data_IF_918195912520
#
_entry.id   IF_918195912520
#
_cell.length_a   1.000
_cell.length_b   1.000
_cell.length_c   1.000
_cell.angle_alpha   90.00
_cell.angle_beta   90.00
_cell.angle_gamma   90.00
#
_symmetry.space_group_name_H-M   'P 1'
#
loop_
_entity.id
_entity.type
_entity.pdbx_description
1 polymer ?
#
# COMPACT_ATOMS: atom_id res chain seq x y z
N UNK A 1 10.43 25.63 -6.00
CA UNK A 1 10.06 24.47 -6.91
C UNK A 1 9.62 23.26 -6.25
N UNK A 2 8.17 22.61 -5.79
CA UNK A 2 8.37 21.27 -5.70
C UNK A 2 7.69 20.63 -6.42
N UNK A 3 9.24 19.83 -6.91
CA UNK A 3 9.02 19.07 -8.29
C UNK A 3 7.93 17.84 -7.69
N UNK A 4 6.71 17.81 -7.65
CA UNK A 4 5.89 16.84 -8.00
C UNK A 4 6.78 15.11 -7.81
N UNK A 5 7.25 14.68 -6.94
CA UNK A 5 7.78 13.64 -6.62
C UNK A 5 6.82 12.18 -7.31
N UNK A 6 6.52 12.12 -8.53
CA UNK A 6 5.38 10.92 -9.05
C UNK A 6 6.44 10.35 -9.15
N UNK A 7 5.47 8.77 -8.17
CA UNK A 7 5.74 7.47 -8.48
C UNK A 7 4.63 6.98 -9.13
N UNK A 8 5.29 5.80 -9.93
CA UNK A 8 4.62 4.81 -10.78
C UNK A 8 5.46 3.39 -10.65
N UNK A 9 4.03 2.70 -10.28
CA UNK A 9 4.35 1.66 -10.66
C UNK A 9 3.42 0.86 -10.99
N UNK A 10 3.89 -0.49 -11.67
CA UNK A 10 2.32 -1.18 -12.69
C UNK A 10 2.38 -2.20 -11.97
N UNK A 11 0.95 -2.73 -12.45
CA UNK A 11 -0.09 -3.54 -11.80
C UNK A 11 -0.48 -4.36 -13.02
N UNK A 12 -0.58 -5.54 -13.24
CA UNK A 12 -1.43 -6.69 -13.73
C UNK A 12 -3.03 -5.88 -14.07
N UNK A 13 -3.52 -6.90 -15.10
CA UNK A 13 -4.66 -6.36 -15.67
C UNK A 13 -6.04 -6.41 -14.68
N UNK A 14 -5.98 -7.70 -14.00
CA UNK A 14 -6.80 -7.91 -12.65
C UNK A 14 -6.78 -6.99 -11.46
N UNK A 15 -5.30 -7.01 -10.74
CA UNK A 15 -5.21 -5.68 -10.02
C UNK A 15 -5.84 -4.62 -10.23
N UNK A 16 -5.68 -3.82 -11.47
CA UNK A 16 -5.60 -2.18 -12.04
C UNK A 16 -7.47 -2.58 -12.14
N UNK A 17 -8.01 -3.35 -12.77
CA UNK A 17 -9.23 -3.51 -12.52
C UNK A 17 -9.98 -3.59 -11.21
N UNK A 18 -9.80 -3.98 -10.32
CA UNK A 18 -10.36 -4.54 -9.04
C UNK A 18 -9.99 -3.08 -8.61
N UNK A 19 -8.97 -2.21 -8.42
CA UNK A 19 -8.12 -0.89 -7.90
C UNK A 19 -9.59 0.23 -8.66
N UNK A 20 -9.69 0.38 -10.01
CA UNK A 20 -10.50 1.10 -10.51
C UNK A 20 -12.34 0.84 -9.77
N UNK A 21 -12.60 -0.10 -9.70
CA UNK A 21 -13.73 -0.56 -9.18
C UNK A 21 -13.77 -0.25 -7.88
N UNK A 22 -12.55 -0.42 -6.98
CA UNK A 22 -13.22 0.34 -5.64
C UNK A 22 -12.91 1.71 -5.46
N UNK A 23 -12.22 2.69 -6.50
CA UNK A 23 -12.32 3.98 -6.68
C UNK A 23 -13.35 4.38 -7.21
N UNK A 24 -14.16 4.00 -7.97
CA UNK A 24 -15.87 3.87 -8.33
C UNK A 24 -16.45 3.87 -7.49
N UNK A 25 -16.59 2.67 -6.25
CA UNK A 25 -17.84 2.70 -5.32
C UNK A 25 -17.19 3.65 -4.56
N UNK A 26 -16.06 3.86 -3.86
CA UNK A 26 -15.89 4.87 -2.97
C UNK A 26 -16.02 6.11 -3.19
N UNK A 27 -16.20 7.09 -4.74
CA UNK A 27 -16.34 8.06 -5.40
C UNK A 27 -14.89 8.65 -5.22
N UNK A 28 -13.59 7.80 -5.18
CA UNK A 28 -12.13 8.44 -4.89
C UNK A 28 -11.53 8.23 -6.08
N UNK A 29 -10.15 8.86 -6.50
CA UNK A 29 -9.78 8.82 -7.14
C UNK A 29 -8.94 7.26 -6.99
N UNK A 30 -8.06 6.42 -8.16
CA UNK A 30 -6.91 5.06 -7.80
C UNK A 30 -6.20 5.50 -7.61
N UNK A 31 -5.34 6.63 -7.17
CA UNK A 31 -4.25 7.15 -7.05
C UNK A 31 -4.50 7.47 -4.89
N UNK A 32 -5.59 7.90 -4.99
CA UNK A 32 -6.17 7.87 -3.78
C UNK A 32 -6.30 6.66 -3.13
N UNK A 33 -6.85 5.72 -3.57
CA UNK A 33 -7.04 3.90 -3.30
C UNK A 33 -5.62 3.61 -2.60
N UNK A 34 -4.58 3.46 -3.75
CA UNK A 34 -3.68 3.26 -3.91
C UNK A 34 -2.63 3.33 -2.52
N UNK A 35 -2.78 4.74 -2.31
CA UNK A 35 -1.96 5.66 -1.31
C UNK A 35 -2.40 5.20 -0.19
N UNK A 36 -4.04 5.08 0.10
CA UNK A 36 -4.60 4.51 1.21
C UNK A 36 -4.29 3.22 2.08
N UNK A 37 -4.17 2.10 0.88
CA UNK A 37 -3.71 0.61 0.89
C UNK A 37 -2.51 0.75 1.24
N UNK A 38 -1.52 1.67 0.62
CA UNK A 38 -0.03 1.56 1.00
C UNK A 38 0.52 2.03 2.37
N UNK A 39 -0.55 3.18 2.94
CA UNK A 39 -0.02 3.36 4.28
C UNK A 39 -1.00 2.42 5.37
N UNK A 40 -1.56 1.72 4.81
CA UNK A 40 -2.52 1.26 5.93
C UNK A 40 -1.62 -0.43 5.52
N UNK A 41 -1.58 -0.58 4.44
CA UNK A 41 -0.20 -1.75 4.76
C UNK A 41 1.00 -1.85 5.39
N UNK A 42 1.89 -0.42 5.02
CA UNK A 42 2.50 0.08 6.12
C UNK A 42 2.37 -0.15 7.72
N UNK A 43 1.42 0.52 8.03
CA UNK A 43 1.22 0.70 9.60
C UNK A 43 1.16 -1.13 9.83
N UNK A 44 0.56 -2.20 9.25
CA UNK A 44 0.60 -3.15 9.65
C UNK A 44 1.80 -3.36 9.97
N UNK A 45 3.18 -3.91 9.05
CA UNK A 45 4.28 -3.67 8.92
C UNK A 45 5.47 -3.09 10.03
N UNK A 46 4.83 -2.53 10.11
CA UNK A 46 5.20 -1.48 11.77
C UNK A 46 4.89 -1.70 13.03
N UNK A 47 5.54 -1.80 13.93
CA UNK A 47 5.23 -1.80 15.74
C UNK A 47 4.64 -0.40 16.23
N UNK A 48 4.57 -0.63 17.46
CA UNK A 48 3.54 0.92 17.64
C UNK A 48 4.83 1.85 18.01
N UNK A 49 6.57 1.30 18.08
CA UNK A 49 7.47 2.54 18.22
C UNK A 49 7.96 2.77 16.71
N UNK A 50 6.93 2.23 15.64
CA UNK A 50 7.65 2.12 14.41
C UNK A 50 8.66 2.01 13.53
N UNK A 51 9.03 0.62 14.29
CA UNK A 51 9.89 -0.05 13.99
C UNK A 51 9.49 -1.27 12.91
N UNK A 52 9.92 -2.11 11.85
CA UNK A 52 9.74 -3.03 11.14
C UNK A 52 9.48 -4.26 12.01
N UNK A 53 8.32 -4.98 11.56
CA UNK A 53 7.88 -6.27 12.46
C UNK A 53 8.68 -7.46 11.46
N UNK A 54 9.93 -6.98 11.25
CA UNK A 54 10.75 -7.97 10.28
C UNK A 54 11.90 -9.02 11.14
N UNK A 55 11.73 -8.91 12.64
CA UNK A 55 11.80 -9.82 13.65
C UNK A 55 11.32 -10.89 14.46
N UNK A 56 9.80 -10.98 13.68
CA UNK A 56 8.78 -12.46 13.97
C UNK A 56 8.99 -13.43 13.08
N UNK A 57 9.58 -12.94 11.60
CA UNK A 57 9.20 -14.06 10.57
C UNK A 57 10.52 -14.67 10.50
N UNK A 58 11.41 -14.90 11.78
CA UNK A 58 12.28 -16.04 11.82
C UNK A 58 12.62 -16.78 13.19
N UNK A 59 11.55 -16.92 13.88
CA UNK A 59 11.62 -17.40 14.34
C UNK A 59 10.49 -18.87 14.79
N UNK A 60 10.72 -19.40 14.10
CA UNK A 60 10.00 -21.19 13.92
C UNK A 60 10.48 -22.00 12.95
N UNK A 61 11.83 -21.55 13.30
CA UNK A 61 12.59 -23.18 13.32
C UNK A 61 13.38 -23.46 14.42
N UNK A 62 12.54 -24.15 15.39
CA UNK A 62 13.71 -24.76 16.55
C UNK A 62 12.54 -26.09 16.72
#
# INVERSE_FOLDING_TARGET
MNKSNRKTVRFDDRTWMLLKELAGRTGTTVSTVIRSLAAHGIEKLIDEKGDWKDGEAKKEEE
#
